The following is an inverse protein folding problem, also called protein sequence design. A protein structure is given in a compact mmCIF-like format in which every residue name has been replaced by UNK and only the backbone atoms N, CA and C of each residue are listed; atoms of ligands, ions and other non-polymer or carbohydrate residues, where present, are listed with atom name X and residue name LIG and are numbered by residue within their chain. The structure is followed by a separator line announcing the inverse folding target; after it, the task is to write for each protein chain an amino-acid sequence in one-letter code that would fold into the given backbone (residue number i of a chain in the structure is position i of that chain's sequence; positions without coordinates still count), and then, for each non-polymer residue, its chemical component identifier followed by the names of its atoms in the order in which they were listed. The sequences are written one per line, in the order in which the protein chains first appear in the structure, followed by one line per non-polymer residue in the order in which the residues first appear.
data_IF_561024426189
#
_entry.id   IF_561024426189
#
_cell.length_a   1.000
_cell.length_b   1.000
_cell.length_c   1.000
_cell.angle_alpha   90.00
_cell.angle_beta   90.00
_cell.angle_gamma   90.00
#
_symmetry.space_group_name_H-M   'P 1'
#
loop_
_entity.id
_entity.type
_entity.pdbx_description
1 polymer ?
#
# COMPACT_ATOMS: atom_id res chain seq x y z
N UNK A 1 -9.77 -4.12 -14.06
CA UNK A 1 -8.58 -3.48 -12.95
C UNK A 1 -7.16 -3.39 -13.00
N UNK A 2 -6.95 -4.48 -11.93
CA UNK A 2 -5.51 -5.18 -12.28
C UNK A 2 -4.31 -5.83 -13.04
N UNK A 3 -4.51 -5.66 -14.35
CA UNK A 3 -3.81 -5.84 -15.48
C UNK A 3 -2.80 -4.60 -15.31
N UNK A 4 -3.53 -3.68 -14.97
CA UNK A 4 -2.76 -2.48 -15.37
C UNK A 4 -2.30 -1.77 -14.17
N UNK A 5 -2.15 -2.15 -12.79
CA UNK A 5 -1.78 -1.93 -11.58
C UNK A 5 -0.61 -2.97 -11.27
N UNK A 6 0.98 -2.99 -11.65
CA UNK A 6 1.86 -3.77 -11.55
C UNK A 6 2.38 -3.28 -9.82
N UNK A 7 2.54 -2.19 -9.75
CA UNK A 7 2.68 -1.72 -7.99
C UNK A 7 2.16 -1.07 -7.42
N UNK A 8 1.62 -2.04 -6.30
CA UNK A 8 0.64 -1.23 -5.51
C UNK A 8 1.26 -0.39 -4.02
N UNK A 9 0.95 0.64 -3.50
CA UNK A 9 1.70 0.91 -2.11
C UNK A 9 0.68 1.29 -1.44
N UNK A 10 1.39 0.44 -0.20
CA UNK A 10 -0.02 0.68 1.33
C UNK A 10 0.54 1.88 2.50
N UNK A 11 -0.45 2.56 2.45
CA UNK A 11 0.12 3.82 3.93
C UNK A 11 -0.49 3.12 5.14
N UNK A 12 0.52 2.57 6.24
CA UNK A 12 -0.01 1.68 7.12
C UNK A 12 0.23 0.25 6.87
N UNK A 13 0.88 -0.02 5.64
CA UNK A 13 1.29 -1.34 5.89
C UNK A 13 1.34 -2.40 6.57
N UNK A 14 1.71 -1.99 7.93
CA UNK A 14 1.78 -3.00 9.19
C UNK A 14 0.53 -3.00 9.95
N UNK A 15 -0.75 -2.20 9.63
CA UNK A 15 -1.76 -3.30 10.25
C UNK A 15 -2.17 -3.80 10.20
N UNK A 16 -3.28 -4.81 10.65
CA UNK A 16 -3.35 -6.15 10.87
C UNK A 16 -4.21 -6.44 9.39
N UNK A 17 -4.95 -5.54 9.34
CA UNK A 17 -6.09 -5.79 7.78
C UNK A 17 -5.37 -5.64 6.71
N UNK A 18 -4.04 -4.80 6.61
CA UNK A 18 -3.52 -4.31 5.53
C UNK A 18 -2.10 -5.51 5.08
N UNK A 19 -1.33 -5.64 6.12
CA UNK A 19 -0.66 -6.94 5.92
C UNK A 19 -1.33 -7.66 5.12
N UNK A 20 -2.17 -8.33 5.40
CA UNK A 20 -2.65 -9.58 4.68
C UNK A 20 -3.32 -9.82 3.30
N UNK A 21 -3.63 -8.29 3.07
CA UNK A 21 -3.76 -8.12 2.05
C UNK A 21 -2.42 -7.65 0.92
N UNK A 22 -1.49 -7.31 1.53
CA UNK A 22 -0.55 -6.74 0.72
C UNK A 22 0.77 -8.29 0.70
N UNK A 23 1.06 -9.07 1.95
CA UNK A 23 1.11 -10.51 1.41
C UNK A 23 0.46 -11.03 -0.09
N UNK A 24 -0.90 -11.17 0.68
CA UNK A 24 -1.83 -11.81 -0.86
C UNK A 24 -1.44 -11.27 -2.08
N UNK A 25 -0.86 -10.04 -2.32
CA UNK A 25 -0.76 -9.54 -3.73
C UNK A 25 0.90 -9.81 -3.73
N UNK A 26 2.10 -9.79 -3.02
CA UNK A 26 2.47 -10.03 -2.94
C UNK A 26 3.11 -12.07 -3.91
N UNK A 27 2.35 -12.64 -3.39
CA UNK A 27 2.19 -14.16 -3.64
C UNK A 27 1.33 -14.39 -4.88
N UNK A 28 0.44 -13.44 -5.13
CA UNK A 28 0.20 -13.08 -6.68
C UNK A 28 1.07 -12.33 -7.61
N UNK A 29 2.10 -12.44 -7.33
CA UNK A 29 3.19 -11.63 -8.26
C UNK A 29 3.12 -10.29 -8.48
N UNK A 30 2.51 -9.66 -7.88
CA UNK A 30 2.19 -7.90 -7.80
C UNK A 30 3.60 -7.27 -6.71
N UNK A 31 4.59 -5.64 -7.54
CA UNK A 31 4.92 -5.68 -6.62
C UNK A 31 4.01 -4.52 -5.73
N UNK A 32 4.92 -4.99 -4.32
CA UNK A 32 4.24 -4.22 -3.63
C UNK A 32 5.21 -3.78 -2.79
N UNK A 33 5.07 -1.87 -2.43
CA UNK A 33 5.99 -1.17 -1.31
C UNK A 33 4.72 -0.62 -0.64
N UNK A 34 4.95 -0.23 0.75
CA UNK A 34 4.31 0.50 1.71
C UNK A 34 5.11 1.29 3.05
N UNK A 35 4.19 1.95 3.66
CA UNK A 35 5.00 2.78 5.02
C UNK A 35 4.29 2.56 5.81
N UNK A 36 5.26 2.47 7.14
CA UNK A 36 4.70 2.45 8.56
C UNK A 36 5.03 2.99 9.22
N UNK A 37 4.69 3.68 10.35
CA UNK A 37 5.24 4.71 11.62
C UNK A 37 6.40 3.86 12.66
N UNK A 38 6.29 2.57 12.32
CA UNK A 38 7.17 1.86 13.40
C UNK A 38 7.43 0.06 12.43
N UNK A 39 8.41 -0.09 12.44
CA UNK A 39 8.61 -1.60 12.38
C UNK A 39 8.04 -2.34 13.30
N UNK A 40 7.67 -3.51 12.89
CA UNK A 40 6.96 -4.17 13.37
C UNK A 40 6.98 -5.92 13.08
N UNK A 41 6.77 -7.11 13.76
CA UNK A 41 6.86 -8.30 12.62
C UNK A 41 6.54 -8.84 11.58
N UNK A 42 4.90 -7.84 11.32
CA UNK A 42 4.73 -7.88 10.06
C UNK A 42 5.17 -6.80 8.81
N UNK A 43 5.87 -5.72 9.25
CA UNK A 43 6.60 -5.28 8.37
C UNK A 43 7.93 -6.36 8.14
N UNK A 44 8.48 -6.63 8.82
CA UNK A 44 9.84 -7.31 8.80
C UNK A 44 9.20 -8.64 7.89
N UNK A 45 8.41 -9.32 7.92
CA UNK A 45 7.41 -10.29 7.50
C UNK A 45 7.33 -10.06 5.74
N UNK A 46 6.43 -9.00 5.81
CA UNK A 46 6.63 -8.13 4.19
C UNK A 46 7.42 -7.99 3.63
N UNK A 47 8.99 -7.30 4.26
CA UNK A 47 9.99 -7.41 3.42
C UNK A 47 10.75 -8.43 3.20
N UNK A 48 10.99 -10.09 3.81
CA UNK A 48 11.46 -10.70 3.51
C UNK A 48 10.52 -11.96 2.45
N UNK A 49 9.51 -11.19 2.19
CA UNK A 49 8.38 -11.32 1.23
C UNK A 49 8.75 -10.53 -0.42
N UNK A 50 9.35 -10.08 0.02
CA UNK A 50 9.99 -9.16 -0.92
C UNK A 50 9.08 -7.39 -1.27
N UNK A 51 8.32 -7.15 -0.33
CA UNK A 51 8.41 -5.65 -0.68
C UNK A 51 9.08 -5.00 -0.13
N UNK A 52 8.79 -3.65 -0.35
CA UNK A 52 9.89 -2.52 0.10
C UNK A 52 8.97 -2.10 0.72
N UNK A 53 9.03 -2.06 2.32
CA UNK A 53 8.84 -1.38 3.48
C UNK A 53 9.73 0.03 4.02
N UNK A 54 9.04 1.04 4.01
CA UNK A 54 9.70 2.36 4.69
C UNK A 54 8.99 2.75 6.02
N UNK A 55 9.88 2.75 6.76
CA UNK A 55 9.84 3.58 8.03
C UNK A 55 9.67 4.80 8.19
N UNK A 56 8.69 5.76 8.72
CA UNK A 56 7.69 7.42 8.50
C UNK A 56 7.09 7.30 7.56
N UNK A 57 6.66 8.40 7.45
CA UNK A 57 5.76 8.94 6.28
C UNK A 57 6.37 9.94 4.96
N UNK A 58 6.73 9.91 4.15
CA UNK A 58 7.51 10.64 2.97
C UNK A 58 6.33 10.97 1.75
N UNK A 59 6.32 11.92 1.38
CA UNK A 59 5.70 12.22 -0.02
C UNK A 59 6.56 11.44 -1.05
N UNK A 60 7.97 11.03 -1.00
CA UNK A 60 8.28 10.78 -2.26
C UNK A 60 8.24 8.85 -2.66
N UNK A 61 7.43 8.11 -0.94
CA UNK A 61 7.18 6.47 -0.75
C UNK A 61 6.42 6.40 -1.90
N UNK A 62 5.52 7.18 -2.41
CA UNK A 62 4.41 6.75 -3.22
C UNK A 62 4.61 7.12 -4.77
N UNK A 63 6.27 7.19 -5.04
CA UNK A 63 6.47 7.84 -6.49
C UNK A 63 6.79 6.02 -7.19
N UNK A 64 6.14 6.33 -8.33
CA UNK A 64 5.94 4.98 -8.75
C UNK A 64 5.01 3.51 -8.89
N UNK A 65 3.85 3.53 -7.79
CA UNK A 65 3.17 2.82 -7.01
C UNK A 65 2.19 3.69 -8.66
N UNK A 66 1.44 2.61 -9.09
CA UNK A 66 0.35 2.58 -9.91
C UNK A 66 -1.20 2.42 -9.41
N UNK A 67 -1.55 2.45 -8.39
CA UNK A 67 -2.45 2.33 -7.16
C UNK A 67 -2.11 2.69 -5.63
N UNK A 68 -2.24 3.38 -4.66
CA UNK A 68 -2.31 3.76 -3.64
C UNK A 68 -3.41 3.35 -2.53
N UNK A 69 -2.81 2.25 -1.34
CA UNK A 69 -4.30 1.57 -0.74
C UNK A 69 -3.95 2.86 0.66
N UNK A 70 -4.83 2.92 1.76
CA UNK A 70 -4.74 3.95 2.48
C UNK A 70 -5.79 2.84 3.77
N UNK A 71 -5.02 2.83 4.81
CA UNK A 71 -5.81 2.07 6.09
C UNK A 71 -7.01 3.75 6.60
N UNK A 72 -8.00 2.96 6.93
CA UNK A 72 -9.36 4.21 7.21
C UNK A 72 -8.41 4.62 8.71
N UNK A 73 -7.33 4.64 9.42
CA UNK A 73 -6.50 5.19 10.87
C UNK A 73 -5.73 5.72 9.97
N UNK A 74 -5.24 6.01 8.43
CA UNK A 74 -4.41 7.23 8.06
C UNK A 74 -5.26 8.77 7.98
N UNK A 75 -4.69 9.43 8.62
CA UNK A 75 -5.10 10.72 8.64
C UNK A 75 -5.17 11.05 7.22
N UNK A 76 -6.09 12.45 6.31
CA UNK A 76 -5.73 12.89 5.38
C UNK A 76 -4.38 13.60 5.51
N UNK A 77 -4.30 14.16 6.50
CA UNK A 77 -2.90 15.25 6.11
C UNK A 77 -1.43 14.63 6.37
N UNK A 78 -1.45 13.30 6.19
CA UNK A 78 -0.61 11.78 5.66
C UNK A 78 0.33 12.77 4.80
N UNK A 79 1.72 12.84 4.82
CA UNK A 79 2.57 13.76 3.26
C UNK A 79 1.89 12.69 1.94
N UNK A 80 2.13 11.29 2.59
CA UNK A 80 1.91 10.26 1.11
C UNK A 80 0.32 10.74 0.68
N UNK A 81 -0.75 10.34 1.36
CA UNK A 81 -1.96 10.71 1.35
C UNK A 81 -2.05 12.30 0.02
N UNK A 82 -1.85 12.73 0.98
CA UNK A 82 -1.75 14.60 0.28
C UNK A 82 -0.81 13.81 -1.08
N UNK A 83 -0.16 13.77 -1.11
CA UNK A 83 1.02 13.17 -2.53
C UNK A 83 0.66 12.69 -3.44
N UNK A 84 0.08 11.27 -3.04
CA UNK A 84 -0.94 10.49 -4.02
C UNK A 84 -2.16 11.11 -4.67
N UNK A 85 -2.51 11.84 -3.80
CA UNK A 85 -3.90 13.11 -3.99
C UNK A 85 -3.52 13.69 -4.89
N UNK A 86 -2.67 14.50 -4.88
CA UNK A 86 -2.03 15.35 -6.03
C UNK A 86 -1.57 14.59 -7.45
N UNK A 87 -1.52 13.31 -7.74
CA UNK A 87 -0.75 12.70 -9.11
C UNK A 87 -2.28 12.31 -9.04
N UNK A 88 -2.85 13.25 -10.46
CA UNK A 88 -3.72 12.73 -11.21
C UNK A 88 -4.07 11.52 -11.76
N UNK A 89 -3.06 10.74 -11.94
CA UNK A 89 -3.16 9.50 -12.68
C UNK A 89 -2.79 8.44 -12.13
N UNK A 90 -2.92 8.59 -10.61
CA UNK A 90 -2.83 6.97 -9.82
C UNK A 90 -3.84 7.58 -8.42
N UNK A 91 -4.99 6.32 -8.56
CA UNK A 91 -5.86 6.13 -7.79
C UNK A 91 -5.54 6.11 -6.33
N UNK A 92 -5.73 6.49 -5.56
CA UNK A 92 -5.88 6.16 -3.84
C UNK A 92 -7.35 6.04 -3.53
N UNK A 93 -7.35 4.66 -2.76
CA UNK A 93 -8.37 3.93 -2.52
C UNK A 93 -8.48 3.44 -1.35
N UNK A 94 -9.46 3.10 -0.84
CA UNK A 94 -9.50 2.43 0.93
C UNK A 94 -9.40 0.50 0.61
N UNK A 95 -8.76 0.71 1.82
CA UNK A 95 -8.50 -1.21 2.03
C UNK A 95 -10.03 -2.13 1.91
N UNK A 96 -11.09 -1.29 2.08
CA UNK A 96 -12.58 -2.53 1.68
C UNK A 96 -12.29 -2.29 0.25
N UNK A 97 -12.33 -1.46 -0.62
CA UNK A 97 -11.91 -1.25 -1.87
C UNK A 97 -11.37 -2.09 -2.48
N UNK A 98 -9.79 -2.01 -1.95
CA UNK A 98 -9.06 -2.93 -2.39
C UNK A 98 -9.60 -4.37 -2.29
N UNK A 99 -10.25 -4.80 -1.07
CA UNK A 99 -10.58 -6.18 -1.10
C UNK A 99 -11.76 -6.86 -2.00
N UNK A 100 -12.74 -5.72 -2.25
CA UNK A 100 -13.87 -5.70 -3.22
C UNK A 100 -12.97 -6.32 -4.55
N UNK A 101 -12.06 -5.06 -5.12
CA UNK A 101 -11.28 -5.48 -6.55
C UNK A 101 -10.91 -6.74 -6.12
N UNK A 102 -10.09 -7.19 -4.95
CA UNK A 102 -9.14 -8.65 -4.85
C UNK A 102 -10.52 -10.02 -5.06
N UNK A 103 -11.91 -9.63 -4.70
CA UNK A 103 -12.86 -10.56 -4.86
C UNK A 103 -13.41 -10.87 -6.46
N UNK A 104 -12.65 -9.83 -7.23
CA UNK A 104 -12.91 -9.89 -9.11
C UNK A 104 -12.02 -10.34 -9.79
N UNK A 105 -10.77 -11.17 -8.93
CA UNK A 105 -9.54 -11.87 -9.19
C UNK A 105 -9.83 -13.30 -9.90
#
# INVERSE_FOLDING_TARGET
MFKRYQHIHFIGIGGIGMSGIAELLLNLGYKVSGSDQKVSDLTKRLEKLGAAVYSGHDPGHVRGADVVVASSAISQDNPEFQAARKLLKVPLIRRAEMLAELMRL
#
